data_IF_785020800912
#
_entry.id   IF_785020800912
#
_cell.length_a   1.000
_cell.length_b   1.000
_cell.length_c   1.000
_cell.angle_alpha   90.00
_cell.angle_beta   90.00
_cell.angle_gamma   90.00
#
_symmetry.space_group_name_H-M   'P 1'
#
loop_
_entity.id
_entity.type
_entity.pdbx_description
1 polymer ?
#
# COMPACT_ATOMS: atom_id res chain seq x y z
N UNK A 1 9.83 -15.08 16.37
CA UNK A 1 8.80 -14.50 15.68
C UNK A 1 8.49 -13.56 17.05
N UNK A 2 8.05 -12.49 16.10
CA UNK A 2 7.98 -10.80 16.49
C UNK A 2 6.70 -10.55 17.03
N UNK A 3 5.29 -11.37 16.65
CA UNK A 3 3.91 -11.36 17.14
C UNK A 3 3.54 -12.95 17.60
N UNK A 4 2.48 -12.96 18.09
CA UNK A 4 1.75 -14.31 18.29
C UNK A 4 1.86 -14.81 17.00
N UNK A 5 1.66 -16.25 17.25
CA UNK A 5 1.17 -16.70 15.71
C UNK A 5 -0.28 -16.50 15.16
N UNK A 6 -1.18 -16.01 16.17
CA UNK A 6 -2.47 -16.25 15.38
C UNK A 6 -2.52 -14.38 14.78
N UNK A 7 -1.60 -13.50 15.54
CA UNK A 7 -1.43 -11.91 15.06
C UNK A 7 -0.90 -12.19 13.48
N UNK A 8 0.36 -12.79 13.74
CA UNK A 8 1.80 -13.04 12.26
C UNK A 8 -0.16 -13.54 11.19
N UNK A 9 -0.69 -14.59 11.72
CA UNK A 9 -1.17 -15.01 10.21
C UNK A 9 -2.29 -14.29 9.98
N UNK A 10 -2.88 -13.04 10.78
CA UNK A 10 -4.22 -12.17 10.36
C UNK A 10 -3.19 -11.09 9.93
N UNK A 11 -1.93 -10.83 10.29
CA UNK A 11 -1.78 -9.70 9.03
C UNK A 11 -1.10 -9.95 7.84
N UNK A 12 -0.72 -11.20 7.76
CA UNK A 12 -0.03 -12.35 6.54
C UNK A 12 -1.68 -12.05 5.65
N UNK A 13 -2.07 -12.80 6.12
CA UNK A 13 -3.93 -13.23 5.47
C UNK A 13 -4.16 -11.49 5.02
N UNK A 14 -4.27 -10.23 6.11
CA UNK A 14 -4.96 -9.04 4.99
C UNK A 14 -3.51 -8.54 4.34
N UNK A 15 -2.45 -8.43 4.03
CA UNK A 15 -1.62 -8.55 3.52
C UNK A 15 -1.78 -9.40 1.64
N UNK A 16 -2.37 -10.39 2.12
CA UNK A 16 -2.48 -11.51 1.04
C UNK A 16 -3.95 -10.96 0.55
N UNK A 17 -4.77 -10.77 1.07
CA UNK A 17 -6.06 -10.44 0.69
C UNK A 17 -6.48 -8.70 -0.04
N UNK A 18 -5.38 -8.09 0.53
CA UNK A 18 -4.91 -6.71 -0.18
C UNK A 18 -4.06 -6.54 -1.57
N UNK A 19 -3.36 -7.92 -1.64
CA UNK A 19 -2.70 -8.21 -3.21
C UNK A 19 -3.46 -8.56 -3.89
N UNK A 20 -4.43 -9.63 -3.57
CA UNK A 20 -5.55 -10.11 -4.51
C UNK A 20 -6.54 -8.92 -4.99
N UNK A 21 -6.86 -8.20 -3.69
CA UNK A 21 -7.53 -6.75 -4.59
C UNK A 21 -7.06 -5.90 -5.45
N UNK A 22 -5.77 -5.93 -4.95
CA UNK A 22 -4.72 -5.13 -6.24
C UNK A 22 -5.01 -6.02 -7.65
N UNK A 23 -4.62 -7.16 -7.73
CA UNK A 23 -5.07 -7.67 -8.80
C UNK A 23 -5.91 -7.29 -9.40
N UNK A 24 -7.07 -7.37 -8.96
CA UNK A 24 -8.38 -7.73 -9.22
C UNK A 24 -8.52 -6.15 -9.82
N UNK A 25 -8.45 -5.18 -9.30
CA UNK A 25 -8.53 -3.50 -9.47
C UNK A 25 -7.46 -3.17 -10.36
N UNK A 26 -6.44 -3.73 -10.97
CA UNK A 26 -5.67 -3.86 -11.82
C UNK A 26 -6.37 -4.27 -13.27
N UNK A 27 -6.42 -5.39 -13.03
CA UNK A 27 -7.31 -6.28 -13.97
C UNK A 27 -8.67 -5.14 -14.55
N UNK A 28 -9.49 -4.46 -13.64
CA UNK A 28 -10.63 -3.80 -14.11
C UNK A 28 -10.32 -2.80 -14.82
N UNK A 29 -8.72 -2.18 -14.62
CA UNK A 29 -7.98 -1.17 -15.49
C UNK A 29 -7.19 -1.00 -16.23
N UNK A 30 -7.18 -2.58 -17.04
CA UNK A 30 -6.35 -3.26 -18.17
C UNK A 30 -6.33 -2.21 -19.34
N UNK A 31 -5.61 -1.94 -19.96
CA UNK A 31 -5.24 -1.44 -20.74
C UNK A 31 -6.29 -2.02 -22.61
N UNK A 32 -6.96 -1.26 -23.09
CA UNK A 32 -7.07 -1.30 -24.32
C UNK A 32 -6.31 -1.31 -25.53
N UNK A 33 -6.13 -1.77 -26.20
CA UNK A 33 -5.14 -1.52 -27.34
C UNK A 33 -6.37 -0.86 -28.87
N UNK A 34 -5.56 0.87 -28.87
CA UNK A 34 -6.99 1.49 -29.74
C UNK A 34 -5.86 1.64 -31.08
N UNK A 35 -6.54 1.44 -32.14
CA UNK A 35 -5.92 2.14 -33.25
C UNK A 35 -6.18 3.66 -33.73
N UNK A 36 -4.96 4.52 -33.43
CA UNK A 36 -5.70 6.02 -33.58
C UNK A 36 -5.35 6.47 -34.72
N UNK A 37 -5.83 6.99 -35.62
CA UNK A 37 -5.66 7.56 -37.52
C UNK A 37 -4.85 8.78 -37.00
N UNK A 38 -3.88 9.08 -36.79
CA UNK A 38 -3.49 10.58 -36.92
C UNK A 38 -3.94 11.43 -38.29
N UNK A 39 -4.69 12.24 -37.83
CA UNK A 39 -5.69 13.16 -38.61
C UNK A 39 -4.74 13.86 -39.95
N UNK A 40 -3.30 14.20 -39.46
CA UNK A 40 -2.45 14.66 -40.26
C UNK A 40 -1.56 14.32 -41.21
N UNK A 41 -1.41 12.84 -40.21
CA UNK A 41 -0.41 12.06 -40.65
C UNK A 41 -0.67 11.02 -42.28
N UNK A 42 -1.92 10.40 -41.48
CA UNK A 42 -2.64 9.91 -42.08
C UNK A 42 -1.83 7.87 -41.41
N UNK A 43 -1.00 7.88 -40.97
CA UNK A 43 -0.28 6.79 -39.87
C UNK A 43 -0.90 6.60 -38.92
N UNK A 44 -1.31 5.42 -38.90
CA UNK A 44 -1.88 4.59 -37.80
C UNK A 44 -0.65 4.57 -36.82
N UNK A 45 -1.42 4.92 -35.44
CA UNK A 45 -0.40 4.49 -34.46
C UNK A 45 -1.55 3.85 -33.49
N UNK A 46 -0.72 2.59 -32.74
CA UNK A 46 -1.08 1.88 -31.54
C UNK A 46 -1.05 2.53 -30.43
N UNK A 47 -2.01 2.98 -29.77
CA UNK A 47 -1.72 3.77 -28.66
C UNK A 47 -2.59 2.76 -27.50
N UNK A 48 -2.38 2.19 -26.55
CA UNK A 48 -2.99 1.66 -25.10
C UNK A 48 -3.31 2.68 -24.17
N UNK A 49 -4.66 2.84 -24.45
CA UNK A 49 -5.56 3.84 -24.15
C UNK A 49 -6.41 3.18 -22.27
N UNK A 50 -6.63 3.51 -21.39
CA UNK A 50 -6.91 3.08 -20.18
C UNK A 50 -8.14 3.97 -20.21
N UNK A 51 -9.59 3.32 -21.14
CA UNK A 51 -10.50 4.09 -20.90
C UNK A 51 -11.31 4.05 -19.83
N UNK A 52 -11.20 3.04 -19.08
CA UNK A 52 -11.70 2.43 -17.24
C UNK A 52 -11.76 3.44 -16.76
N UNK A 53 -10.04 3.88 -16.93
CA UNK A 53 -9.63 4.83 -15.49
C UNK A 53 -9.72 6.36 -15.82
N UNK A 54 -10.80 6.93 -14.34
CA UNK A 54 -11.25 8.12 -14.50
C UNK A 54 -9.81 9.18 -15.24
N UNK A 55 -10.53 10.37 -16.30
CA UNK A 55 -9.46 10.84 -16.76
C UNK A 55 -8.18 11.90 -16.12
N UNK A 56 -8.23 11.92 -15.26
CA UNK A 56 -7.38 12.30 -14.22
C UNK A 56 -6.20 11.85 -13.82
N UNK A 57 -6.03 10.45 -14.24
CA UNK A 57 -5.49 9.64 -13.76
C UNK A 57 -4.57 8.65 -14.92
N UNK A 58 -5.41 9.13 -16.11
CA UNK A 58 -5.34 8.37 -17.11
C UNK A 58 -3.49 8.53 -17.49
N UNK A 59 -2.46 7.94 -17.72
CA UNK A 59 -0.94 8.27 -18.50
C UNK A 59 -0.78 9.00 -19.23
N UNK A 60 0.00 10.05 -19.35
CA UNK A 60 0.10 11.08 -20.32
C UNK A 60 0.64 10.34 -21.68
N UNK A 61 0.11 10.49 -22.96
CA UNK A 61 0.88 10.03 -24.25
C UNK A 61 2.24 10.24 -24.64
N UNK A 62 2.67 11.37 -23.98
CA UNK A 62 4.30 11.61 -24.22
C UNK A 62 4.66 11.35 -23.64
N UNK A 63 4.71 10.30 -22.34
CA UNK A 63 5.65 9.79 -21.11
C UNK A 63 5.99 8.50 -21.66
N UNK A 64 7.33 8.38 -21.55
CA UNK A 64 8.10 7.22 -21.58
C UNK A 64 8.56 6.61 -20.01
N UNK A 65 8.49 5.11 -20.07
CA UNK A 65 8.34 4.11 -18.84
C UNK A 65 9.66 5.05 -17.87
N UNK A 66 10.75 4.82 -18.75
CA UNK A 66 12.15 5.93 -18.16
C UNK A 66 11.80 7.09 -17.26
N UNK A 67 10.90 8.06 -18.40
CA UNK A 67 10.65 9.42 -17.56
C UNK A 67 9.65 9.28 -16.47
N UNK A 68 8.80 8.60 -16.78
CA UNK A 68 7.41 8.21 -15.59
C UNK A 68 8.70 7.93 -14.28
N UNK A 69 9.70 7.05 -14.46
CA UNK A 69 10.43 6.69 -13.02
C UNK A 69 10.98 7.43 -12.41
N UNK A 70 11.75 8.62 -13.50
CA UNK A 70 12.64 9.57 -12.69
C UNK A 70 11.68 10.45 -12.46
N UNK A 71 10.44 11.01 -12.95
CA UNK A 71 9.46 11.46 -12.61
C UNK A 71 8.77 11.08 -10.81
N UNK A 72 8.91 10.00 -10.60
CA UNK A 72 8.32 8.88 -9.26
C UNK A 72 8.86 9.20 -8.12
N UNK A 73 10.39 9.08 -9.00
CA UNK A 73 11.72 8.73 -7.85
C UNK A 73 11.63 10.57 -7.46
N UNK A 74 11.65 11.35 -8.08
CA UNK A 74 11.80 12.95 -7.67
C UNK A 74 10.81 13.46 -7.14
N UNK A 75 9.45 12.77 -7.01
CA UNK A 75 8.19 13.07 -6.61
C UNK A 75 8.07 12.03 -4.42
N UNK A 76 8.70 11.57 -5.13
CA UNK A 76 8.92 10.66 -3.90
C UNK A 76 9.83 11.18 -2.88
N UNK A 77 10.87 11.73 -3.23
CA UNK A 77 12.05 12.50 -2.51
C UNK A 77 11.28 13.68 -2.04
N UNK A 78 10.45 14.24 -2.93
CA UNK A 78 9.48 15.56 -2.36
C UNK A 78 8.52 15.04 -1.65
N UNK A 79 7.98 14.35 -1.47
CA UNK A 79 7.05 13.85 -0.45
C UNK A 79 7.34 13.40 0.85
N UNK A 80 8.66 12.85 0.53
CA UNK A 80 9.44 12.26 2.06
C UNK A 80 9.62 14.05 2.59
N UNK A 81 10.34 14.33 1.83
CA UNK A 81 11.02 15.99 2.16
C UNK A 81 9.75 16.87 2.89
N UNK A 82 9.23 16.75 2.10
CA UNK A 82 7.70 17.87 2.21
C UNK A 82 7.45 17.27 3.30
N UNK A 83 6.87 15.97 3.87
CA UNK A 83 6.23 15.21 5.20
C UNK A 83 6.71 15.66 6.36
N UNK A 84 8.28 15.64 6.39
CA UNK A 84 9.50 15.73 7.63
C UNK A 84 9.28 17.00 7.86
N UNK A 85 9.27 18.25 6.84
CA UNK A 85 8.81 19.83 7.24
C UNK A 85 7.64 19.81 7.53
N UNK A 86 6.27 19.51 6.95
CA UNK A 86 5.28 19.67 7.53
C UNK A 86 5.06 19.30 8.81
N UNK A 87 5.76 17.83 9.27
CA UNK A 87 6.25 17.30 10.57
C UNK A 87 6.49 18.59 11.56
N UNK A 88 7.74 19.19 10.79
CA UNK A 88 8.16 20.34 12.08
C UNK A 88 7.53 21.50 11.98
N UNK A 89 7.12 21.39 11.27
CA UNK A 89 5.77 22.96 11.30
C UNK A 89 4.84 22.35 12.40
N UNK A 90 4.21 21.10 12.57
CA UNK A 90 3.48 21.05 13.18
C UNK A 90 1.77 21.08 12.40
N UNK A 91 1.97 20.93 11.24
CA UNK A 91 1.05 21.48 10.63
C UNK A 91 0.03 19.75 10.35
N UNK A 92 -0.41 19.66 11.36
CA UNK A 92 -1.08 18.35 11.67
C UNK A 92 -3.05 18.69 11.07
N UNK A 93 -3.54 19.71 11.08
CA UNK A 93 -5.00 20.14 10.55
C UNK A 93 -4.44 19.85 8.61
N UNK A 94 -3.37 20.29 8.34
CA UNK A 94 -3.00 19.94 6.95
C UNK A 94 -2.68 18.93 6.50
N UNK A 95 -1.97 18.23 7.12
CA UNK A 95 -1.35 16.69 7.03
C UNK A 95 -3.40 16.25 7.19
N UNK A 96 -3.90 16.10 7.58
CA UNK A 96 -5.20 15.82 8.16
C UNK A 96 -5.76 15.69 7.03
N UNK A 97 -6.06 16.94 6.62
CA UNK A 97 -6.68 17.37 4.88
C UNK A 97 -6.36 16.73 3.95
N UNK A 98 -4.89 16.57 3.99
CA UNK A 98 -4.29 16.02 2.81
C UNK A 98 -4.52 14.21 2.50
N UNK A 99 -4.04 13.93 4.42
CA UNK A 99 -4.68 12.35 3.94
C UNK A 99 -6.06 11.93 3.70
N UNK A 100 -6.87 13.15 3.66
CA UNK A 100 -8.39 12.30 3.56
C UNK A 100 -8.17 12.40 2.04
N UNK A 101 -7.99 13.53 1.61
CA UNK A 101 -8.17 13.35 0.09
C UNK A 101 -7.44 12.50 -1.00
N UNK A 102 -6.07 12.16 -0.67
CA UNK A 102 -5.47 11.02 -0.80
C UNK A 102 -6.09 9.83 -0.99
N UNK A 103 -7.01 9.43 0.74
CA UNK A 103 -7.56 8.09 1.36
C UNK A 103 -8.73 8.06 0.39
N UNK A 104 -9.59 9.10 0.06
CA UNK A 104 -11.12 9.49 -0.37
C UNK A 104 -10.35 9.22 -1.99
N UNK A 105 -8.93 9.38 -2.52
CA UNK A 105 -9.03 8.88 -4.14
C UNK A 105 -9.35 7.46 -4.14
N UNK A 106 -7.86 6.97 -3.28
CA UNK A 106 -7.94 6.23 -3.20
C UNK A 106 -8.85 4.71 -3.04
N UNK A 107 -9.81 4.85 -2.18
CA UNK A 107 -11.30 3.72 -1.86
C UNK A 107 -12.17 4.57 -3.33
N UNK A 108 -12.15 5.65 -3.72
CA UNK A 108 -12.69 5.57 -4.67
C UNK A 108 -12.29 5.00 -5.93
N UNK A 109 -11.08 5.10 -6.00
CA UNK A 109 -10.48 4.10 -7.52
C UNK A 109 -10.40 2.77 -7.48
N UNK A 110 -10.34 2.25 -5.67
CA UNK A 110 -10.66 0.82 -6.07
C UNK A 110 -12.33 0.52 -5.69
N UNK A 111 -13.25 1.13 -5.30
CA UNK A 111 -14.63 0.86 -5.42
C UNK A 111 -15.05 0.77 -6.77
N UNK A 112 -14.36 1.88 -7.52
CA UNK A 112 -14.95 1.83 -9.14
C UNK A 112 -14.36 1.22 -9.71
N UNK A 113 -13.32 0.33 -9.11
CA UNK A 113 -13.45 -1.16 -10.35
C UNK A 113 -14.21 -2.07 -10.22
N UNK A 114 -15.04 -2.54 -8.55
CA UNK A 114 -16.06 -3.16 -8.41
C UNK A 114 -17.13 -2.56 -9.34
N UNK A 115 -17.24 -1.79 -9.76
CA UNK A 115 -18.81 -0.95 -9.81
C UNK A 115 -19.09 -0.20 -11.54
N UNK A 116 -17.76 -0.29 -12.30
CA UNK A 116 -17.11 0.15 -13.78
C UNK A 116 -18.07 -0.52 -14.29
N UNK A 117 -18.90 -1.39 -14.58
CA UNK A 117 -20.01 -1.93 -15.43
C UNK A 117 -21.31 -0.79 -15.76
N UNK A 118 -21.36 -0.13 -14.31
CA UNK A 118 -22.45 1.12 -14.16
C UNK A 118 -21.93 2.26 -15.25
N UNK A 119 -22.79 2.83 -15.19
CA UNK A 119 -23.16 4.36 -15.98
C UNK A 119 -22.49 5.26 -14.73
N UNK A 120 -21.79 6.15 -14.94
CA UNK A 120 -21.43 7.12 -13.98
C UNK A 120 -20.52 6.33 -12.68
N UNK A 121 -20.30 4.97 -13.08
CA UNK A 121 -19.33 4.26 -11.94
C UNK A 121 -18.04 5.23 -10.56
N UNK A 122 -17.86 5.90 -11.36
CA UNK A 122 -17.11 6.56 -10.86
C UNK A 122 -17.40 7.85 -9.53
N UNK A 123 -18.36 8.35 -10.15
CA UNK A 123 -19.54 9.06 -8.99
C UNK A 123 -20.25 8.09 -7.71
N UNK A 124 -20.16 7.58 -8.53
CA UNK A 124 -20.95 5.93 -7.37
C UNK A 124 -19.77 5.94 -6.09
N UNK A 125 -18.45 5.48 -6.81
CA UNK A 125 -17.23 5.08 -5.81
C UNK A 125 -17.06 6.18 -5.59
N UNK A 126 -17.40 7.43 -5.55
CA UNK A 126 -16.71 8.43 -4.74
C UNK A 126 -18.01 8.73 -3.56
N UNK A 127 -19.51 8.38 -4.01
CA UNK A 127 -20.53 8.54 -2.86
C UNK A 127 -20.12 7.53 -1.72
N UNK A 128 -19.42 6.51 -2.02
CA UNK A 128 -19.10 5.25 -0.73
C UNK A 128 -17.89 5.82 -0.36
N UNK A 129 -17.17 6.31 -1.36
CA UNK A 129 -15.08 6.35 -0.64
C UNK A 129 -15.55 7.66 0.42
N UNK A 130 -16.57 8.63 0.05
CA UNK A 130 -16.47 9.96 1.07
C UNK A 130 -16.57 9.50 2.47
N UNK A 131 -18.04 9.00 2.50
CA UNK A 131 -18.13 8.30 3.95
C UNK A 131 -17.86 7.38 4.70
N UNK A 132 -17.09 6.66 3.81
CA UNK A 132 -15.87 5.51 4.56
C UNK A 132 -14.39 6.22 5.05
N UNK A 133 -14.17 7.23 4.59
CA UNK A 133 -12.97 8.29 4.62
C UNK A 133 -13.06 8.97 5.84
N UNK A 134 -14.27 9.80 6.11
CA UNK A 134 -14.99 10.47 7.28
C UNK A 134 -14.90 9.22 8.35
N UNK A 135 -15.44 8.15 7.87
CA UNK A 135 -15.29 7.42 8.99
C UNK A 135 -14.07 6.84 9.38
N UNK A 136 -13.01 6.18 8.85
CA UNK A 136 -11.51 6.05 8.63
C UNK A 136 -10.75 7.35 9.77
N UNK A 137 -11.06 8.93 9.23
CA UNK A 137 -10.08 9.80 9.47
C UNK A 137 -10.49 10.33 11.15
N UNK A 138 -12.02 10.34 11.36
CA UNK A 138 -12.64 10.83 12.26
C UNK A 138 -12.90 9.54 13.51
N UNK A 139 -13.40 8.78 13.01
CA UNK A 139 -13.59 7.73 13.96
C UNK A 139 -12.37 6.38 14.32
N UNK A 140 -11.99 6.39 15.57
CA UNK A 140 -10.77 5.42 16.30
C UNK A 140 -11.35 4.27 16.03
N UNK A 141 -11.77 3.54 14.91
CA UNK A 141 -12.24 1.87 14.94
C UNK A 141 -11.14 1.39 14.18
N UNK A 142 -10.78 0.69 14.72
CA UNK A 142 -9.35 -0.20 14.37
C UNK A 142 -9.79 -1.50 12.87
N UNK A 143 -11.49 -1.69 13.12
CA UNK A 143 -11.71 -2.90 11.97
C UNK A 143 -12.24 -1.91 10.71
N UNK A 144 -12.71 -0.63 10.82
CA UNK A 144 -12.77 0.24 9.72
C UNK A 144 -11.46 1.02 9.26
N UNK A 145 -10.02 1.13 10.45
CA UNK A 145 -9.05 1.05 9.54
C UNK A 145 -8.50 0.40 8.67
N UNK A 146 -7.95 -1.00 9.32
CA UNK A 146 -7.88 -1.86 8.71
C UNK A 146 -8.52 -2.34 7.02
N UNK A 147 -9.98 -2.68 7.56
CA UNK A 147 -10.80 -2.91 6.00
C UNK A 147 -10.77 -1.73 5.06
N UNK A 148 -11.03 -0.35 5.54
CA UNK A 148 -10.43 0.77 4.60
C UNK A 148 -8.84 1.04 3.97
N UNK A 149 -8.29 0.02 4.75
CA UNK A 149 -6.36 0.02 4.18
C UNK A 149 -6.38 -1.77 3.02
N UNK A 150 -7.39 -2.19 2.99
CA UNK A 150 -7.48 -3.17 2.18
C UNK A 150 -8.28 -2.15 0.72
N UNK A 151 -8.47 -1.30 0.45
CA UNK A 151 -9.26 -0.78 -0.60
C UNK A 151 -8.05 0.63 -0.98
N UNK A 152 -7.68 1.22 -0.02
CA UNK A 152 -6.99 2.15 -0.37
C UNK A 152 -5.66 1.76 -1.05
N UNK A 153 -4.96 0.69 -0.46
CA UNK A 153 -3.26 0.41 -1.41
C UNK A 153 -3.67 -0.05 -2.63
N UNK A 154 -4.59 -1.04 -2.82
CA UNK A 154 -5.00 -1.18 -4.49
C UNK A 154 -5.47 0.04 -5.46
N UNK A 155 -6.54 1.06 -4.74
CA UNK A 155 -6.34 1.96 -5.87
C UNK A 155 -5.11 3.12 -5.75
N UNK A 156 -4.20 3.32 -4.82
CA UNK A 156 -2.99 3.81 -4.48
C UNK A 156 -2.56 2.89 -6.03
N UNK A 157 -2.54 1.71 -5.72
CA UNK A 157 -1.52 1.14 -6.99
C UNK A 157 -2.21 1.17 -8.69
N UNK A 158 -3.26 1.17 -8.79
CA UNK A 158 -4.02 1.62 -9.89
C UNK A 158 -3.55 3.20 -10.33
N UNK A 159 -3.08 3.66 -10.07
CA UNK A 159 -2.73 5.05 -10.56
C UNK A 159 -0.90 4.63 -11.75
N UNK A 160 -0.48 3.88 -10.46
CA UNK A 160 0.89 4.59 -11.06
C UNK A 160 0.99 2.09 -12.08
N UNK A 161 0.61 1.36 -11.85
CA UNK A 161 0.38 0.23 -12.74
C UNK A 161 0.70 0.99 -14.25
N UNK A 162 -0.06 1.75 -14.73
CA UNK A 162 -0.23 2.41 -16.32
C UNK A 162 1.09 3.22 -16.78
N UNK A 163 1.98 3.27 -15.77
CA UNK A 163 3.04 4.48 -15.52
C UNK A 163 4.76 3.42 -15.84
N UNK A 164 4.25 1.98 -15.50
CA UNK A 164 5.27 1.37 -15.15
C UNK A 164 5.34 -0.22 -15.75
N UNK A 165 6.50 -0.13 -16.21
CA UNK A 165 7.32 -1.89 -16.86
C UNK A 165 7.95 -2.16 -15.50
N UNK A 166 7.72 -3.45 -16.10
CA UNK A 166 8.19 -4.41 -15.20
C UNK A 166 9.69 -4.25 -14.53
N UNK A 167 10.53 -3.54 -15.64
CA UNK A 167 12.10 -3.49 -15.40
C UNK A 167 12.01 -1.92 -14.48
N UNK A 168 10.98 -0.95 -14.64
CA UNK A 168 11.29 0.36 -14.13
C UNK A 168 10.81 -0.24 -12.48
N UNK A 169 9.77 -0.72 -12.45
CA UNK A 169 9.28 -1.42 -11.03
C UNK A 169 10.13 -2.07 -10.53
N UNK A 170 11.15 -2.85 -11.00
CA UNK A 170 12.34 -3.52 -10.30
C UNK A 170 13.41 -2.59 -9.87
N UNK A 171 13.75 -1.89 -11.03
CA UNK A 171 14.34 -0.44 -10.40
C UNK A 171 13.60 0.63 -9.04
N UNK A 172 12.14 0.45 -9.47
CA UNK A 172 12.08 1.30 -8.12
C UNK A 172 12.28 0.40 -6.58
N UNK A 173 11.42 -0.96 -7.19
CA UNK A 173 11.61 -1.96 -5.85
C UNK A 173 13.28 -1.93 -4.54
N UNK A 174 14.16 -1.68 -5.53
CA UNK A 174 15.70 -1.66 -4.87
C UNK A 174 15.73 -0.56 -4.64
N UNK A 175 15.83 0.72 -5.24
CA UNK A 175 15.69 2.11 -4.51
C UNK A 175 14.94 2.29 -3.34
N UNK A 176 14.04 1.57 -3.37
CA UNK A 176 12.96 1.84 -1.82
C UNK A 176 13.64 1.05 -1.16
N UNK A 177 14.20 -0.22 -1.42
CA UNK A 177 14.52 -1.36 -0.30
C UNK A 177 15.67 -0.70 0.50
N UNK A 178 16.62 0.39 -0.17
CA UNK A 178 17.66 0.48 -0.05
C UNK A 178 17.64 2.20 0.67
N UNK A 179 16.34 2.54 0.65
CA UNK A 179 16.27 3.61 1.18
C UNK A 179 15.43 3.33 2.32
N UNK A 180 14.75 2.55 2.65
CA UNK A 180 13.95 1.70 3.71
C UNK A 180 14.89 1.26 4.69
N UNK A 181 16.43 0.45 4.38
CA UNK A 181 17.38 0.23 4.91
C UNK A 181 18.14 1.66 6.27
N UNK A 182 18.25 2.35 5.43
CA UNK A 182 18.76 3.66 5.87
C UNK A 182 18.19 4.50 6.97
N UNK A 183 16.64 4.53 6.46
CA UNK A 183 15.93 4.85 7.12
C UNK A 183 15.28 4.24 8.81
N UNK A 184 15.73 3.20 8.41
CA UNK A 184 15.04 2.30 9.48
C UNK A 184 16.21 2.23 11.05
N UNK A 185 17.36 1.84 10.09
CA UNK A 185 18.18 1.44 11.10
C UNK A 185 19.74 2.22 11.15
N UNK A 186 19.56 3.25 9.92
CA UNK A 186 20.44 4.56 10.14
C UNK A 186 19.94 5.67 11.02
N UNK A 187 19.02 6.33 9.80
CA UNK A 187 18.51 7.87 10.35
C UNK A 187 17.32 7.60 11.36
N UNK A 188 16.52 6.16 11.71
CA UNK A 188 15.09 6.39 12.59
C UNK A 188 14.11 7.60 12.21
N UNK A 189 14.04 7.76 11.19
CA UNK A 189 12.84 8.91 10.78
C UNK A 189 12.00 8.52 10.28
N UNK A 190 11.80 7.28 10.09
CA UNK A 190 10.46 6.66 9.55
C UNK A 190 9.90 5.93 11.11
N UNK A 191 10.17 5.57 11.65
CA UNK A 191 9.94 5.47 13.00
C UNK A 191 8.96 6.44 13.65
N UNK A 192 9.68 7.95 13.61
CA UNK A 192 9.69 9.29 14.54
C UNK A 192 8.17 9.34 13.60
N UNK A 193 8.26 9.69 11.94
CA UNK A 193 7.01 9.63 11.03
C UNK A 193 5.68 8.96 11.51
N UNK A 194 6.02 7.72 11.58
CA UNK A 194 4.99 7.28 12.10
C UNK A 194 4.08 7.03 13.00
N UNK A 195 5.62 7.32 14.70
CA UNK A 195 4.67 8.09 15.27
C UNK A 195 3.68 9.01 15.43
N UNK A 196 4.40 10.46 14.91
CA UNK A 196 3.83 11.28 14.44
C UNK A 196 2.39 11.21 13.56
N UNK A 197 2.11 10.48 12.65
CA UNK A 197 0.69 9.91 12.51
C UNK A 197 0.05 9.18 13.26
N UNK A 198 0.37 8.62 14.12
CA UNK A 198 -0.74 8.12 15.24
C UNK A 198 -0.70 8.45 16.18
N UNK A 199 -0.12 9.51 16.67
CA UNK A 199 -0.36 10.34 18.41
C UNK A 199 -1.02 11.53 17.67
N UNK A 200 -0.38 12.32 16.82
CA UNK A 200 -0.64 13.91 16.41
C UNK A 200 -1.51 13.58 15.38
N UNK A 201 -1.05 13.48 13.90
CA UNK A 201 -2.43 13.38 13.13
C UNK A 201 -3.02 12.53 13.49
N UNK A 202 -3.31 11.13 13.70
CA UNK A 202 -4.61 10.01 13.75
C UNK A 202 -4.70 9.64 12.91
N UNK A 203 -3.76 9.75 11.23
CA UNK A 203 -4.31 9.22 10.71
C UNK A 203 -2.70 8.44 10.04
N UNK A 204 -2.49 7.13 10.44
CA UNK A 204 -1.50 6.40 10.08
C UNK A 204 -2.19 5.33 9.05
N UNK A 205 -0.94 5.77 7.47
CA UNK A 205 -1.18 4.42 6.45
C UNK A 205 -0.22 2.97 6.89
N UNK A 206 -1.23 2.11 7.19
CA UNK A 206 -1.02 0.75 7.36
C UNK A 206 -1.90 -0.31 8.19
N UNK A 207 -1.41 -1.27 8.20
CA UNK A 207 -2.41 -2.27 9.50
C UNK A 207 -1.87 -2.06 10.38
N UNK A 208 -2.66 -2.65 11.30
CA UNK A 208 -2.95 -2.75 12.75
C UNK A 208 -3.52 -3.88 13.11
N UNK A 209 -2.70 -4.51 14.15
CA UNK A 209 -3.53 -5.37 14.99
C UNK A 209 -3.12 -5.43 16.60
N UNK A 210 -3.59 -4.89 17.22
CA UNK A 210 -3.56 -4.99 18.61
C UNK A 210 -3.42 -5.91 19.38
N UNK A 211 -2.54 -6.59 19.87
CA UNK A 211 -2.66 -7.65 20.85
C UNK A 211 -1.92 -7.32 22.33
N UNK A 212 -2.49 -8.40 23.29
CA UNK A 212 -1.94 -8.42 24.73
C UNK A 212 -1.04 -9.23 24.75
N UNK A 213 -0.11 -8.96 25.19
CA UNK A 213 1.23 -10.62 25.20
C UNK A 213 0.45 -10.85 26.98
N UNK A 214 0.96 -12.49 26.61
CA UNK A 214 0.70 -13.21 27.91
C UNK A 214 0.64 -13.34 29.21
N UNK A 215 2.03 -12.28 29.34
CA UNK A 215 2.68 -11.86 30.39
C UNK A 215 1.52 -10.77 31.21
N UNK A 216 1.18 -9.88 30.40
CA UNK A 216 0.63 -8.92 30.39
C UNK A 216 -1.24 -9.30 30.84
N UNK A 217 -1.94 -10.53 29.94
CA UNK A 217 -3.01 -10.87 30.12
C UNK A 217 -3.26 -11.58 31.48
N UNK A 218 -2.07 -12.22 32.05
CA UNK A 218 -1.95 -12.96 33.19
C UNK A 218 -1.62 -11.96 34.34
N UNK A 219 -1.07 -10.65 34.28
CA UNK A 219 -0.76 -9.97 35.15
C UNK A 219 -2.51 -9.26 35.06
N UNK A 220 -3.36 -9.08 34.04
CA UNK A 220 -4.80 -8.08 34.10
C UNK A 220 -5.67 -9.45 34.95
N UNK A 221 -5.42 -10.40 34.52
CA UNK A 221 -6.66 -11.95 35.24
C UNK A 221 -6.02 -11.98 36.97
N UNK A 222 -4.79 -11.52 37.21
CA UNK A 222 -4.21 -11.57 38.58
C UNK A 222 -4.85 -10.23 38.98
N UNK A 223 -4.70 -9.15 38.81
CA UNK A 223 -5.73 -7.81 39.20
C UNK A 223 -6.90 -7.69 39.22
N UNK A 224 -7.94 -8.61 38.04
CA UNK A 224 -9.20 -8.90 38.43
C UNK A 224 -9.56 -8.93 39.67
N UNK A 225 -8.60 -10.91 39.92
CA UNK A 225 -8.47 -11.47 41.22
C UNK A 225 -8.65 -10.96 42.53
N UNK A 226 -7.66 -9.78 42.31
CA UNK A 226 -7.34 -9.19 43.68
C UNK A 226 -7.96 -8.24 44.07
N UNK A 227 -8.56 -7.62 42.86
CA UNK A 227 -9.83 -6.14 43.30
C UNK A 227 -8.83 -4.87 43.41
N UNK A 228 -7.21 -5.30 43.01
CA UNK A 228 -6.69 -4.34 42.60
C UNK A 228 -6.38 -3.15 41.67
N UNK A 229 -6.80 -2.05 41.79
CA UNK A 229 -6.01 -1.06 40.38
C UNK A 229 -5.33 -1.51 39.41
N UNK A 230 -5.02 -2.16 37.93
CA UNK A 230 -4.39 -2.79 37.28
C UNK A 230 -3.24 -1.93 37.04
N UNK A 231 -2.04 -1.88 37.57
CA UNK A 231 -1.20 -1.13 36.90
C UNK A 231 -0.43 -0.93 35.08
N UNK A 232 -0.28 0.04 34.90
CA UNK A 232 -0.82 0.17 33.21
C UNK A 232 -0.40 -0.94 32.37
N UNK A 233 -1.38 -1.23 32.13
CA UNK A 233 -1.15 -2.60 31.13
C UNK A 233 -0.54 -2.09 29.53
N UNK A 234 0.34 -2.38 29.06
CA UNK A 234 0.73 -1.59 27.59
C UNK A 234 0.41 -2.84 26.72
N UNK A 235 -0.45 -2.30 25.95
CA UNK A 235 -0.97 -3.00 24.18
C UNK A 235 -0.27 -2.71 23.91
N UNK A 236 0.69 -4.55 23.30
CA UNK A 236 1.27 -3.96 22.01
C UNK A 236 0.37 -3.91 20.93
N UNK A 237 1.41 -3.16 19.73
CA UNK A 237 0.66 -2.94 18.13
C UNK A 237 1.46 -3.67 17.44
N UNK A 238 1.09 -4.44 16.58
CA UNK A 238 1.58 -4.83 15.14
C UNK A 238 1.28 -4.22 14.08
N UNK A 239 2.29 -3.33 13.22
CA UNK A 239 2.38 -2.40 12.45
C UNK A 239 3.03 -3.04 11.52
N UNK A 240 2.19 -2.80 9.82
CA UNK A 240 2.73 -3.42 8.77
C UNK A 240 2.29 -1.88 8.01
N UNK A 241 3.50 -1.18 7.16
CA UNK A 241 3.19 -0.12 6.50
C UNK A 241 2.62 0.09 5.32
N UNK A 242 2.22 0.72 4.88
CA UNK A 242 1.31 1.03 3.91
C UNK A 242 2.16 0.72 2.51
N UNK A 243 3.34 0.80 2.30
CA UNK A 243 4.13 1.14 1.51
C UNK A 243 4.60 -0.28 1.09
N UNK A 244 5.02 -1.00 2.32
CA UNK A 244 4.95 -2.44 2.26
C UNK A 244 4.08 -3.36 1.33
N UNK A 245 2.73 -2.73 1.06
CA UNK A 245 1.59 -3.46 0.65
C UNK A 245 1.39 -2.68 -0.66
N UNK A 246 1.81 -1.74 -1.15
CA UNK A 246 1.69 -0.75 -2.43
C UNK A 246 2.51 -1.28 -3.55
N UNK A 247 3.68 -1.72 -2.94
CA UNK A 247 5.06 -1.93 -4.15
C UNK A 247 4.95 -3.28 -4.42
N UNK A 248 4.42 -3.97 -3.69
CA UNK A 248 3.92 -5.72 -4.68
C UNK A 248 3.02 -5.83 -4.88
N UNK A 249 1.85 -4.83 -4.93
CA UNK A 249 0.62 -4.37 -5.92
C UNK A 249 1.25 -3.70 -7.56
N UNK A 250 1.75 -2.98 -7.03
CA UNK A 250 2.45 -2.47 -8.17
C UNK A 250 2.99 -3.25 -9.11
N UNK A 251 3.86 -4.66 -8.47
CA UNK A 251 4.32 -5.09 -9.85
C UNK A 251 3.59 -6.42 -9.77
N UNK A 252 2.89 -6.93 -9.60
CA UNK A 252 1.45 -7.66 -9.67
C UNK A 252 0.90 -7.40 -10.77
N UNK A 253 0.42 -5.96 -10.28
CA UNK A 253 -0.63 -5.56 -11.64
C UNK A 253 0.33 -5.25 -12.91
N UNK A 254 1.62 -4.59 -12.25
CA UNK A 254 2.17 -4.55 -13.89
C UNK A 254 2.71 -5.66 -14.79
N UNK A 255 3.12 -6.71 -13.89
CA UNK A 255 2.93 -8.22 -14.55
C UNK A 255 2.32 -8.89 -15.18
N UNK A 256 0.64 -8.56 -14.58
CA UNK A 256 -0.97 -8.97 -14.72
C UNK A 256 -0.90 -8.54 -15.92
N UNK A 257 -0.67 -7.38 -16.46
CA UNK A 257 -0.78 -6.70 -17.82
C UNK A 257 -0.18 -7.59 -18.74
N UNK A 258 1.61 -7.42 -18.36
CA UNK A 258 2.42 -7.80 -19.58
C UNK A 258 2.71 -9.42 -19.31
N UNK A 259 2.53 -10.47 -18.66
CA UNK A 259 2.38 -11.77 -18.60
C UNK A 259 1.16 -12.71 -18.21
N UNK A 260 0.30 -12.25 -17.35
CA UNK A 260 -1.15 -12.51 -17.09
C UNK A 260 -1.51 -12.90 -15.45
N UNK A 261 -2.27 -13.39 -15.57
CA UNK A 261 -2.86 -13.85 -14.12
C UNK A 261 -1.96 -14.82 -13.20
N UNK A 262 -1.74 -15.93 -13.65
CA UNK A 262 -0.74 -17.01 -13.17
C UNK A 262 0.33 -16.16 -12.62
N UNK A 263 1.28 -15.74 -13.38
CA UNK A 263 2.68 -14.99 -12.99
C UNK A 263 2.30 -13.52 -11.80
N UNK A 264 0.95 -12.74 -11.98
CA UNK A 264 0.51 -11.80 -10.80
C UNK A 264 0.81 -12.63 -9.55
N UNK A 265 -0.34 -13.73 -9.26
CA UNK A 265 -0.45 -14.47 -8.58
C UNK A 265 0.79 -14.86 -7.56
N UNK A 266 1.87 -15.73 -8.47
CA UNK A 266 2.67 -16.02 -8.02
C UNK A 266 3.65 -14.66 -7.46
N UNK A 267 3.52 -13.80 -8.18
CA UNK A 267 4.42 -12.19 -7.60
C UNK A 267 3.38 -12.00 -5.87
N UNK A 268 2.16 -12.11 -5.88
CA UNK A 268 1.50 -12.23 -5.02
C UNK A 268 1.76 -13.16 -3.64
N UNK A 269 2.17 -14.24 -4.09
CA UNK A 269 2.28 -14.88 -2.85
C UNK A 269 4.18 -14.94 -2.49
N UNK A 270 4.87 -14.85 -3.87
CA UNK A 270 5.96 -14.65 -3.45
C UNK A 270 6.50 -13.66 -2.32
N UNK A 271 6.00 -12.45 -2.62
CA UNK A 271 5.53 -11.31 -1.30
C UNK A 271 5.53 -11.47 -0.05
N UNK A 272 4.25 -12.27 0.00
CA UNK A 272 3.28 -13.33 1.43
C UNK A 272 4.59 -14.13 1.95
N UNK A 273 4.96 -14.30 0.99
CA UNK A 273 5.76 -15.50 1.60
C UNK A 273 7.33 -14.77 2.52
N UNK A 274 7.98 -14.09 1.76
CA UNK A 274 9.08 -13.24 2.22
C UNK A 274 8.75 -12.48 3.47
N UNK A 275 6.99 -11.67 3.19
CA UNK A 275 6.95 -11.09 4.67
C UNK A 275 6.98 -11.93 5.81
N UNK A 276 6.28 -13.42 5.15
CA UNK A 276 6.04 -14.12 6.70
C UNK A 276 7.46 -14.64 7.42
N UNK A 277 8.41 -15.06 6.10
CA UNK A 277 9.77 -15.14 6.59
C UNK A 277 10.66 -13.81 7.60
N UNK A 278 10.26 -12.83 7.37
CA UNK A 278 11.02 -11.89 8.08
C UNK A 278 10.14 -11.48 9.39
N UNK A 279 8.63 -11.97 9.13
CA UNK A 279 7.93 -12.39 10.88
C UNK A 279 8.36 -13.25 11.80
N UNK A 280 8.71 -14.22 10.72
CA UNK A 280 9.01 -15.77 11.83
C UNK A 280 10.77 -15.32 12.37
N UNK A 281 11.35 -14.96 11.66
CA UNK A 281 12.68 -14.51 11.95
C UNK A 281 13.03 -13.04 12.88
N UNK A 282 11.88 -12.37 12.73
CA UNK A 282 12.31 -10.86 13.59
C UNK A 282 12.42 -10.78 15.06
N UNK A 283 12.56 -10.54 15.68
CA UNK A 283 13.01 -10.47 17.22
C UNK A 283 12.31 -9.23 17.42
N UNK A 284 11.31 -9.59 19.25
CA UNK A 284 10.65 -8.68 19.96
C UNK A 284 10.88 -7.34 20.10
N UNK A 285 10.54 -6.20 19.78
CA UNK A 285 10.69 -5.12 20.21
C UNK A 285 11.95 -4.09 18.81
N UNK A 286 11.97 -4.78 18.47
CA UNK A 286 13.19 -4.42 17.23
C UNK A 286 12.13 -4.09 15.72
N UNK A 287 12.53 -2.88 15.38
CA UNK A 287 11.83 -2.46 13.87
C UNK A 287 12.64 -3.11 12.64
N UNK A 288 12.14 -3.61 12.09
CA UNK A 288 13.14 -4.47 10.52
C UNK A 288 12.87 -2.99 9.38
N UNK A 289 13.22 -2.90 8.60
CA UNK A 289 12.85 -2.24 7.08
C UNK A 289 12.23 -4.00 6.39
N UNK A 290 10.78 -3.84 6.13
CA UNK A 290 10.60 -4.79 5.35
C UNK A 290 10.46 -5.23 3.91
N UNK A 291 10.88 -3.29 3.29
CA UNK A 291 10.67 -3.84 1.81
C UNK A 291 11.57 -4.59 1.43
N UNK A 292 13.26 -4.54 2.04
CA UNK A 292 14.44 -5.27 1.93
C UNK A 292 13.73 -6.82 1.31
N UNK A 293 13.16 -7.48 2.11
CA UNK A 293 12.86 -8.99 1.89
C UNK A 293 11.72 -8.61 1.18
N UNK A 294 10.99 -8.25 1.35
CA UNK A 294 9.57 -8.16 0.91
C UNK A 294 10.19 -8.13 -1.26
N UNK A 295 11.17 -7.08 -1.72
CA UNK A 295 11.95 -6.93 -2.83
C UNK A 295 12.47 -8.28 -2.88
N UNK A 296 13.35 -8.97 -2.23
CA UNK A 296 13.91 -10.26 -2.71
C UNK A 296 12.97 -11.36 -2.72
N UNK A 297 11.87 -11.72 -2.52
CA UNK A 297 10.48 -12.41 -2.49
C UNK A 297 10.08 -11.99 -3.83
N UNK A 298 10.10 -10.71 -4.33
CA UNK A 298 9.32 -10.33 -5.35
C UNK A 298 10.15 -10.86 -6.71
N UNK A 299 11.66 -10.64 -6.34
CA UNK A 299 12.51 -10.45 -7.63
C UNK A 299 12.50 -12.81 -7.85
N UNK A 300 12.77 -12.95 -6.95
CA UNK A 300 12.74 -14.18 -6.69
C UNK A 300 11.11 -15.01 -7.53
N UNK A 301 9.90 -14.67 -6.99
CA UNK A 301 8.54 -15.04 -7.84
C UNK A 301 8.91 -14.32 -9.25
N UNK A 302 8.93 -13.19 -9.62
CA UNK A 302 9.20 -12.77 -11.27
C UNK A 302 10.34 -13.25 -11.39
N UNK A 303 11.32 -14.10 -10.90
CA UNK A 303 12.23 -15.16 -11.96
C UNK A 303 11.34 -16.52 -12.28
N UNK A 304 10.65 -17.11 -11.38
CA UNK A 304 9.90 -17.99 -11.31
C UNK A 304 8.47 -17.71 -12.26
N UNK A 305 8.05 -16.29 -12.38
CA UNK A 305 7.10 -15.97 -12.88
C UNK A 305 7.72 -16.29 -14.33
N UNK A 306 8.69 -15.86 -14.82
CA UNK A 306 8.97 -15.69 -16.55
C UNK A 306 10.01 -17.53 -17.13
N UNK A 307 9.86 -18.42 -15.92
CA UNK A 307 10.39 -19.33 -16.56
C UNK A 307 9.05 -20.54 -16.79
N UNK A 308 7.88 -19.70 -16.77
CA UNK A 308 6.37 -20.70 -16.61
C UNK A 308 5.67 -19.26 -17.34
#
# INVERSE_FOLDING_TARGET
MKHTKKVTFILLGMFLIAQLIGIFVANAYAPEITSVINETTGEVTTVEEYPSLPGLFQPPSDVSPASATTSIVIALIVAVCLMLLLMKLRAEVFLRAWFFVVIAIGIALAVNAFVIRFPNSFIIAFIIAIPLTIIKVFKRDIIVHNLTELLIYPGIASVFIPLLSIWTVVLLLILISLYDIYAVWHAGFMQKMAKYQMEQVKVFSGFFVPYIRKKDRLAIKKAQQSKSKAKGVKISVAILGGGDVVFPIILAGVVLHTLGLAQALIIALGATIALGFLFYNSEKGKFYPAMPFITAGLLVALGIAYLI
#
